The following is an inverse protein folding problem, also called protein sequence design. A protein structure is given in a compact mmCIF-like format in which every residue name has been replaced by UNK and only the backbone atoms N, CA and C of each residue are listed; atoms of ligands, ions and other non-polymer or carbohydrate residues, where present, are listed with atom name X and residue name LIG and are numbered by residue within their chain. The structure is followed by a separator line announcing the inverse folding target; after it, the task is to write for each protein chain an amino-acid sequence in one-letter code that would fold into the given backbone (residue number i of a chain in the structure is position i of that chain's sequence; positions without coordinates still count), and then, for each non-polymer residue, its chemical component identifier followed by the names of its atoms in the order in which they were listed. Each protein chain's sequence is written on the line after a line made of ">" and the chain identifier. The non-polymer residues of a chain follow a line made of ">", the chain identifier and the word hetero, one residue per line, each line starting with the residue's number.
data_IF_910793331189
#
_entry.id   IF_910793331189
#
_cell.length_a   1.000
_cell.length_b   1.000
_cell.length_c   1.000
_cell.angle_alpha   90.00
_cell.angle_beta   90.00
_cell.angle_gamma   90.00
#
_symmetry.space_group_name_H-M   'P 1'
#
loop_
_entity.id
_entity.type
_entity.pdbx_description
1 polymer ?
#
# COMPACT_ATOMS: atom_id res chain seq x y z
N UNK A 1 -6.54 3.84 -4.28
CA UNK A 1 -7.49 5.23 -3.72
C UNK A 1 -7.86 5.02 -2.03
N UNK A 2 -7.15 5.73 -1.39
CA UNK A 2 -7.10 5.51 0.14
C UNK A 2 -7.52 6.96 0.88
N UNK A 3 -7.84 6.71 2.04
CA UNK A 3 -8.70 7.58 3.06
C UNK A 3 -10.45 7.65 3.32
N UNK A 4 -10.68 8.49 3.94
CA UNK A 4 -11.97 7.57 4.46
C UNK A 4 -13.11 8.34 3.16
N UNK A 5 -13.67 7.27 3.21
CA UNK A 5 -14.75 7.30 1.87
C UNK A 5 -16.13 6.27 2.47
N UNK A 6 -17.14 7.36 1.99
CA UNK A 6 -18.40 6.68 1.42
C UNK A 6 -19.26 7.04 0.21
N UNK A 7 -19.25 6.29 -0.63
CA UNK A 7 -19.81 6.33 -1.81
C UNK A 7 -20.62 5.79 -2.02
N UNK A 8 -21.60 6.49 -2.62
CA UNK A 8 -22.65 5.87 -3.38
C UNK A 8 -22.71 6.12 -4.58
N UNK A 9 -22.96 5.43 -5.70
CA UNK A 9 -22.76 4.83 -6.98
C UNK A 9 -23.90 4.62 -8.05
N UNK A 10 -24.19 5.13 -9.05
CA UNK A 10 -25.16 4.53 -10.06
C UNK A 10 -24.39 4.50 -11.37
N UNK A 11 -25.02 2.96 -12.54
CA UNK A 11 -24.41 3.35 -14.32
C UNK A 11 -26.07 3.44 -14.41
N UNK A 12 -27.17 3.75 -14.00
CA UNK A 12 -28.50 4.04 -14.46
C UNK A 12 -29.01 2.50 -14.30
N UNK A 13 -28.44 1.42 -14.14
CA UNK A 13 -29.17 0.29 -13.87
C UNK A 13 -29.25 -0.48 -12.88
N UNK A 14 -28.27 0.01 -11.90
CA UNK A 14 -27.86 -0.41 -10.48
C UNK A 14 -27.49 0.67 -9.65
N UNK A 15 -27.85 0.81 -8.32
CA UNK A 15 -27.03 1.58 -7.58
C UNK A 15 -26.75 0.30 -6.43
N UNK A 16 -25.42 1.49 -6.04
CA UNK A 16 -24.50 0.91 -5.55
C UNK A 16 -23.80 1.59 -4.20
N UNK A 17 -22.96 0.75 -3.11
CA UNK A 17 -22.22 1.89 -2.27
C UNK A 17 -21.09 0.90 -1.69
N UNK A 18 -20.39 1.75 -1.16
CA UNK A 18 -18.96 0.84 -0.62
C UNK A 18 -18.93 1.75 0.43
N UNK A 19 -18.01 1.56 1.55
CA UNK A 19 -16.87 2.28 2.58
C UNK A 19 -15.23 2.00 2.08
N UNK A 20 -14.68 3.08 2.23
CA UNK A 20 -13.60 2.56 2.65
C UNK A 20 -12.75 1.46 2.98
N UNK A 21 -12.09 0.69 3.01
CA UNK A 21 -11.18 -0.53 3.45
C UNK A 21 -11.08 -0.36 5.03
N UNK A 22 -11.55 0.84 5.79
CA UNK A 22 -11.39 1.14 7.29
C UNK A 22 -12.84 1.27 7.68
N UNK A 23 -13.52 1.90 7.03
CA UNK A 23 -15.01 1.90 7.42
C UNK A 23 -14.96 3.19 8.06
N UNK A 24 -13.94 4.34 7.69
CA UNK A 24 -13.80 5.71 8.51
C UNK A 24 -14.85 6.68 8.61
N UNK A 25 -16.09 6.23 7.48
CA UNK A 25 -17.40 6.65 7.13
C UNK A 25 -18.89 6.20 7.38
N UNK A 26 -19.57 6.97 8.75
CA UNK A 26 -21.21 5.80 8.62
C UNK A 26 -21.55 6.11 7.36
N UNK A 27 -22.03 5.03 7.40
CA UNK A 27 -23.67 4.59 5.98
C UNK A 27 -24.52 3.92 6.65
N UNK A 28 -25.42 4.13 6.93
CA UNK A 28 -26.92 3.44 7.82
C UNK A 28 -28.07 3.54 6.55
N UNK A 29 -28.49 2.36 6.14
CA UNK A 29 -29.61 2.30 5.40
C UNK A 29 -30.42 1.43 6.37
N UNK A 30 -31.83 1.67 6.18
CA UNK A 30 -33.41 0.96 6.16
C UNK A 30 -34.12 0.30 4.76
N UNK A 31 -34.51 -0.94 5.11
CA UNK A 31 -35.46 -1.42 4.05
C UNK A 31 -37.11 -1.62 4.85
N UNK A 32 -37.76 -0.85 3.81
CA UNK A 32 -39.41 -1.16 4.17
C UNK A 32 -40.00 -2.14 3.57
N UNK A 33 -41.41 -2.42 4.26
CA UNK A 33 -42.16 -3.17 3.66
C UNK A 33 -42.85 -2.78 1.80
N UNK A 34 -42.76 -1.72 1.62
CA UNK A 34 -42.83 -1.08 0.32
C UNK A 34 -41.88 -0.97 -0.34
N UNK A 35 -40.52 -1.94 -0.10
CA UNK A 35 -39.42 -1.84 -1.16
C UNK A 35 -38.33 -0.67 -1.12
N UNK A 36 -39.01 0.06 -0.66
CA UNK A 36 -37.91 1.67 -0.55
C UNK A 36 -37.03 1.47 0.58
N UNK A 37 -35.57 2.12 -0.06
CA UNK A 37 -34.42 1.54 0.44
C UNK A 37 -34.30 3.40 1.05
N UNK A 38 -33.64 3.30 1.88
CA UNK A 38 -33.35 4.79 2.38
C UNK A 38 -31.50 4.57 2.89
N UNK A 39 -30.91 5.06 2.27
CA UNK A 39 -29.21 5.35 2.95
C UNK A 39 -29.20 6.68 3.01
N UNK A 40 -28.26 7.01 4.11
CA UNK A 40 -27.74 7.89 4.84
C UNK A 40 -26.60 7.71 5.54
N UNK A 41 -25.73 9.14 5.77
CA UNK A 41 -24.64 8.80 6.52
C UNK A 41 -25.34 8.87 8.48
N UNK A 42 -26.56 9.13 8.27
CA UNK A 42 -27.36 9.00 9.81
C UNK A 42 -28.65 8.42 9.52
N UNK A 43 -28.91 7.89 10.97
CA UNK A 43 -30.67 7.12 10.64
C UNK A 43 -30.59 8.00 11.27
N UNK A 44 -32.20 7.75 11.07
CA UNK A 44 -33.60 9.19 11.44
C UNK A 44 -33.77 10.50 10.61
N UNK A 45 -32.77 9.97 9.56
CA UNK A 45 -32.91 11.64 8.45
C UNK A 45 -34.26 11.68 7.81
N UNK A 46 -35.25 10.57 7.90
CA UNK A 46 -37.25 10.60 7.22
C UNK A 46 -37.39 10.23 8.21
N UNK A 47 -38.75 10.97 8.21
CA UNK A 47 -39.63 10.41 9.17
C UNK A 47 -40.46 9.30 8.59
N UNK A 48 -39.63 8.19 8.40
CA UNK A 48 -40.67 6.30 8.23
C UNK A 48 -40.70 6.04 9.47
N UNK A 49 -42.69 5.85 9.20
CA UNK A 49 -43.22 4.84 10.62
C UNK A 49 -42.31 3.11 10.90
N UNK A 50 -41.66 3.16 12.49
CA UNK A 50 -41.14 2.01 12.39
C UNK A 50 -41.68 0.65 12.23
N UNK A 51 -42.65 0.35 12.50
CA UNK A 51 -43.66 -0.95 11.72
C UNK A 51 -43.77 -1.00 10.48
N UNK A 52 -43.23 0.21 9.20
CA UNK A 52 -42.74 -0.28 8.18
C UNK A 52 -41.51 -0.84 7.77
N UNK A 53 -40.68 -1.18 9.00
CA UNK A 53 -39.34 -1.18 8.80
C UNK A 53 -38.94 -2.56 8.80
N UNK A 54 -38.47 -2.79 7.61
CA UNK A 54 -38.64 -4.46 7.65
C UNK A 54 -36.67 -4.43 8.13
N UNK A 55 -35.51 -4.22 7.87
CA UNK A 55 -34.42 -3.78 7.97
C UNK A 55 -34.10 -2.91 8.35
N UNK A 56 -32.93 -2.77 9.76
CA UNK A 56 -32.06 -1.71 9.63
C UNK A 56 -31.02 -1.99 9.92
N UNK A 57 -29.85 -1.46 8.90
CA UNK A 57 -28.52 -2.09 9.68
C UNK A 57 -27.45 -1.08 8.92
N UNK A 58 -26.02 -1.46 9.04
CA UNK A 58 -25.26 -0.39 8.67
C UNK A 58 -24.42 -1.30 7.81
N UNK A 59 -23.40 -0.17 6.78
CA UNK A 59 -22.47 -1.08 5.59
C UNK A 59 -21.01 -1.01 6.73
N UNK A 60 -20.94 -2.22 6.00
CA UNK A 60 -19.39 -2.64 7.13
C UNK A 60 -18.33 -2.32 6.32
N UNK A 61 -16.95 -2.15 6.87
CA UNK A 61 -15.49 -2.19 6.10
C UNK A 61 -15.59 -3.32 5.09
N UNK A 62 -15.11 -3.26 4.12
CA UNK A 62 -15.13 -3.59 2.96
C UNK A 62 -16.49 -4.50 2.10
N UNK A 63 -17.42 -4.34 2.60
CA UNK A 63 -18.46 -4.67 1.90
C UNK A 63 -19.01 -3.94 0.90
N UNK A 64 -20.01 -4.42 0.10
CA UNK A 64 -20.81 -3.40 -0.90
C UNK A 64 -21.97 -3.33 -0.39
N UNK A 65 -22.83 -2.93 -0.86
CA UNK A 65 -24.49 -2.81 -0.84
C UNK A 65 -24.92 -2.61 -2.28
N UNK A 66 -25.51 -3.44 -3.16
CA UNK A 66 -26.26 -3.28 -4.43
C UNK A 66 -27.64 -3.93 -4.26
N UNK A 67 -28.38 -2.74 -5.23
CA UNK A 67 -29.74 -2.82 -5.74
C UNK A 67 -29.39 -2.98 -7.38
N UNK A 68 -29.72 -4.12 -7.70
CA UNK A 68 -30.25 -4.12 -9.27
C UNK A 68 -31.27 -4.15 -9.73
N UNK A 69 -32.07 -3.03 -10.54
CA UNK A 69 -33.25 -2.79 -10.78
C UNK A 69 -33.85 -3.47 -11.78
N UNK A 70 -32.99 -4.60 -12.77
CA UNK A 70 -33.37 -5.29 -13.74
C UNK A 70 -34.03 -6.64 -13.15
N UNK A 71 -33.30 -6.78 -11.85
CA UNK A 71 -33.51 -7.89 -11.40
C UNK A 71 -34.76 -7.56 -10.15
N UNK A 72 -34.67 -6.88 -9.42
CA UNK A 72 -35.48 -6.13 -8.95
C UNK A 72 -35.30 -6.74 -7.32
N UNK A 73 -33.74 -6.80 -6.82
CA UNK A 73 -33.18 -6.97 -5.66
C UNK A 73 -32.38 -6.36 -5.13
N UNK A 74 -31.87 -6.17 -4.14
CA UNK A 74 -30.83 -6.65 -3.32
C UNK A 74 -29.69 -7.44 -3.67
N UNK A 75 -28.62 -7.37 -3.77
CA UNK A 75 -27.69 -8.11 -4.28
C UNK A 75 -27.13 -8.82 -3.26
N UNK A 76 -26.32 -9.78 -2.74
CA UNK A 76 -25.62 -10.18 -1.63
C UNK A 76 -24.17 -9.88 -1.60
N UNK A 77 -23.11 -9.03 -0.90
CA UNK A 77 -21.71 -8.92 -0.84
C UNK A 77 -21.04 -9.74 -1.57
N UNK A 78 -21.37 -11.48 -0.42
CA UNK A 78 -20.82 -12.61 -1.19
C UNK A 78 -20.64 -13.18 -3.03
N UNK A 79 -22.28 -12.84 -2.99
CA UNK A 79 -23.04 -13.48 -4.21
C UNK A 79 -21.88 -12.60 -5.34
N UNK A 80 -22.39 -10.92 -5.27
CA UNK A 80 -21.71 -10.01 -6.04
C UNK A 80 -20.21 -9.98 -6.26
N UNK A 81 -19.17 -10.61 -4.75
CA UNK A 81 -17.87 -11.09 -5.52
C UNK A 81 -17.30 -12.14 -5.72
N UNK A 82 -17.98 -13.29 -5.34
CA UNK A 82 -18.15 -14.53 -5.83
C UNK A 82 -18.05 -14.11 -7.81
N UNK A 83 -19.47 -13.73 -8.27
CA UNK A 83 -19.43 -13.48 -9.29
C UNK A 83 -18.17 -12.89 -10.44
N UNK A 84 -17.62 -11.65 -9.75
CA UNK A 84 -16.73 -11.40 -10.39
C UNK A 84 -15.46 -11.94 -10.46
N UNK A 85 -15.19 -13.08 -9.01
CA UNK A 85 -14.13 -13.72 -8.90
C UNK A 85 -14.12 -14.51 -9.44
N UNK A 86 -15.15 -15.35 -10.30
CA UNK A 86 -15.38 -16.86 -10.82
C UNK A 86 -15.44 -16.08 -12.49
N UNK A 87 -15.37 -14.86 -12.96
CA UNK A 87 -15.58 -14.52 -14.31
C UNK A 87 -14.83 -14.92 -15.06
N UNK A 88 -13.17 -14.84 -14.65
CA UNK A 88 -12.07 -14.92 -15.07
C UNK A 88 -11.43 -15.86 -14.12
N UNK A 89 -9.99 -16.57 -14.53
CA UNK A 89 -9.44 -17.33 -13.67
C UNK A 89 -8.44 -16.87 -13.42
N UNK A 90 -8.35 -15.78 -12.40
CA UNK A 90 -7.36 -14.76 -11.96
C UNK A 90 -6.16 -15.21 -10.94
N UNK A 91 -6.38 -16.64 -10.10
CA UNK A 91 -5.77 -17.51 -9.48
C UNK A 91 -4.39 -18.13 -10.68
N UNK A 92 -4.75 -18.48 -11.68
CA UNK A 92 -4.12 -18.65 -13.05
C UNK A 92 -3.14 -18.03 -13.36
N UNK A 93 -4.05 -16.78 -13.83
CA UNK A 93 -3.38 -15.73 -14.33
C UNK A 93 -2.00 -14.75 -13.28
N UNK A 94 -2.27 -14.84 -11.88
CA UNK A 94 -1.12 -14.33 -10.81
C UNK A 94 -0.34 -15.01 -10.86
N UNK A 95 -0.54 -16.74 -10.77
CA UNK A 95 0.35 -17.65 -10.60
C UNK A 95 1.83 -17.65 -11.90
N UNK A 96 1.31 -17.62 -13.07
CA UNK A 96 1.57 -17.35 -14.44
C UNK A 96 2.80 -16.44 -14.75
N UNK A 97 2.03 -15.30 -14.17
CA UNK A 97 2.81 -13.74 -14.41
C UNK A 97 3.78 -12.81 -13.30
N UNK A 98 3.59 -13.76 -11.56
CA UNK A 98 3.80 -13.38 -10.61
C UNK A 98 5.29 -13.87 -10.46
N UNK A 99 6.38 -13.59 -10.38
CA UNK A 99 7.59 -13.76 -9.51
C UNK A 99 7.99 -13.25 -8.13
N UNK A 100 7.76 -14.24 -7.38
CA UNK A 100 8.05 -13.98 -5.92
C UNK A 100 9.43 -13.83 -5.42
N UNK A 101 10.36 -12.52 -5.03
CA UNK A 101 11.42 -12.23 -5.10
C UNK A 101 12.33 -13.71 -4.00
N UNK A 102 11.47 -13.76 -2.90
CA UNK A 102 12.03 -14.74 -2.17
C UNK A 102 11.84 -16.23 -2.32
N UNK A 103 11.15 -16.23 -3.66
CA UNK A 103 10.95 -18.28 -4.28
C UNK A 103 12.08 -18.27 -4.64
N UNK A 104 13.00 -17.31 -4.98
CA UNK A 104 14.55 -17.05 -6.21
C UNK A 104 15.57 -17.73 -5.34
N UNK A 105 16.44 -18.77 -5.50
CA UNK A 105 17.56 -19.15 -4.94
C UNK A 105 18.29 -18.05 -5.08
N UNK A 106 18.96 -18.00 -4.02
CA UNK A 106 20.39 -16.74 -3.61
C UNK A 106 21.26 -17.48 -4.67
N UNK A 107 22.26 -16.32 -5.66
CA UNK A 107 23.28 -17.00 -6.62
C UNK A 107 24.24 -15.71 -6.59
N UNK A 108 25.10 -15.92 -5.80
CA UNK A 108 26.29 -14.83 -5.69
C UNK A 108 26.58 -14.03 -4.17
N UNK A 109 27.54 -13.62 -4.23
CA UNK A 109 28.16 -13.08 -2.93
C UNK A 109 27.53 -11.53 -2.80
N UNK A 110 27.64 -11.11 -1.39
CA UNK A 110 27.50 -9.60 -0.93
C UNK A 110 28.64 -8.61 -1.86
N UNK A 111 28.23 -7.30 -2.51
CA UNK A 111 29.21 -6.63 -2.72
C UNK A 111 30.54 -6.65 -2.01
N UNK A 112 31.44 -6.78 -2.33
CA UNK A 112 32.97 -6.45 -2.07
C UNK A 112 33.15 -4.90 -2.11
N UNK A 113 33.34 -4.02 -1.27
CA UNK A 113 33.97 -2.53 -1.45
C UNK A 113 35.20 -2.73 -1.58
N UNK A 114 36.41 -2.01 -2.09
CA UNK A 114 37.98 -1.92 -1.73
C UNK A 114 37.70 -0.58 -0.92
N UNK A 115 36.85 0.38 -0.91
CA UNK A 115 37.01 1.23 -0.10
C UNK A 115 36.99 0.71 1.60
N UNK A 116 37.18 1.48 2.76
CA UNK A 116 37.50 1.21 3.93
C UNK A 116 35.94 1.08 4.23
N UNK A 117 35.09 0.58 5.56
CA UNK A 117 34.17 0.93 6.29
C UNK A 117 33.52 2.66 6.64
N UNK A 118 34.83 2.98 7.10
CA UNK A 118 34.61 3.90 7.95
C UNK A 118 35.00 5.52 7.13
N UNK A 119 35.51 5.39 5.65
CA UNK A 119 35.75 6.09 4.25
C UNK A 119 34.45 6.04 4.06
N UNK A 120 33.93 5.14 3.90
CA UNK A 120 32.37 5.54 3.16
C UNK A 120 31.27 6.10 4.28
N UNK A 121 31.57 5.73 5.55
CA UNK A 121 30.47 6.64 6.88
C UNK A 121 30.62 6.93 6.31
N UNK A 122 32.05 8.03 6.49
CA UNK A 122 32.27 9.61 6.59
C UNK A 122 31.86 10.43 5.29
N UNK A 123 32.16 9.73 3.64
CA UNK A 123 31.23 10.39 2.49
C UNK A 123 30.42 10.50 2.65
N UNK A 124 29.30 10.00 3.37
CA UNK A 124 27.90 9.70 3.27
C UNK A 124 27.67 10.65 4.80
N UNK A 125 28.39 11.22 5.05
CA UNK A 125 28.18 12.14 6.88
C UNK A 125 27.35 10.93 7.89
N UNK A 126 27.57 9.78 7.83
CA UNK A 126 27.19 8.80 9.14
C UNK A 126 28.52 9.86 10.63
N UNK A 127 27.47 9.45 11.41
CA UNK A 127 27.79 10.01 12.84
C UNK A 127 28.33 8.80 14.00
N UNK A 128 28.75 8.94 14.99
CA UNK A 128 29.12 8.52 15.78
C UNK A 128 27.84 7.85 16.62
N UNK A 129 26.76 9.08 16.81
CA UNK A 129 25.57 8.96 17.36
C UNK A 129 24.92 8.41 16.41
N UNK A 130 24.89 8.67 15.39
CA UNK A 130 24.17 7.54 14.27
C UNK A 130 23.94 6.58 14.61
N UNK A 131 25.66 6.04 14.34
CA UNK A 131 25.34 4.51 15.36
C UNK A 131 24.99 4.13 16.33
N UNK A 132 25.19 5.17 17.46
CA UNK A 132 25.26 4.57 18.35
C UNK A 132 23.86 4.70 18.97
N UNK A 133 23.03 5.38 18.69
CA UNK A 133 21.75 6.21 19.09
C UNK A 133 20.48 5.30 18.05
N UNK A 134 20.82 5.39 16.54
CA UNK A 134 19.69 5.07 16.08
C UNK A 134 20.26 3.41 15.63
N UNK A 135 21.29 3.48 14.87
CA UNK A 135 21.67 1.87 14.46
C UNK A 135 21.94 1.20 15.35
N UNK A 136 21.94 1.04 16.36
CA UNK A 136 22.10 -0.19 17.19
C UNK A 136 21.52 -0.81 18.27
N UNK A 137 20.14 -0.07 18.64
CA UNK A 137 18.65 -0.53 18.77
C UNK A 137 18.22 -0.90 17.81
N UNK A 138 17.91 -0.49 16.35
CA UNK A 138 17.40 -1.72 15.65
C UNK A 138 18.27 -2.80 15.32
N UNK A 139 19.67 -2.83 15.16
CA UNK A 139 20.21 -4.05 14.91
C UNK A 139 20.01 -4.97 16.25
N UNK A 140 20.36 -4.35 17.37
CA UNK A 140 19.72 -5.32 18.59
C UNK A 140 18.35 -5.44 19.11
N UNK A 141 17.46 -4.86 19.24
CA UNK A 141 15.96 -4.83 19.57
C UNK A 141 15.17 -5.12 18.78
N UNK A 142 15.41 -4.69 17.05
CA UNK A 142 14.91 -4.42 15.94
C UNK A 142 13.57 -3.33 15.98
N UNK A 143 14.05 -2.62 16.83
CA UNK A 143 12.97 -1.15 17.57
C UNK A 143 13.92 0.46 16.95
N UNK A 144 13.06 0.69 16.24
CA UNK A 144 13.82 2.24 16.13
C UNK A 144 14.30 3.28 17.47
N UNK A 145 15.06 3.79 17.13
CA UNK A 145 16.00 4.57 18.37
C UNK A 145 14.77 5.52 19.01
N UNK A 146 14.58 5.18 20.52
CA UNK A 146 13.96 6.51 20.91
C UNK A 146 14.22 7.22 21.80
N UNK A 147 13.92 8.64 21.47
CA UNK A 147 14.54 9.56 22.21
C UNK A 147 13.40 10.57 22.85
N UNK A 148 13.74 11.91 23.94
CA UNK A 148 12.79 12.96 24.28
C UNK A 148 12.83 14.24 23.93
N UNK A 149 12.26 15.14 24.43
CA UNK A 149 12.33 16.46 23.86
C UNK A 149 12.38 16.43 22.67
N UNK A 150 12.53 18.10 22.49
CA UNK A 150 11.96 18.75 21.30
C UNK A 150 13.42 18.73 20.88
N UNK A 151 13.41 19.25 19.22
CA UNK A 151 14.52 19.06 18.40
C UNK A 151 14.82 20.81 18.44
N UNK A 152 16.12 20.95 19.04
CA UNK A 152 16.44 22.28 18.92
C UNK A 152 17.71 22.60 18.02
N UNK A 153 17.70 21.63 16.87
CA UNK A 153 18.83 21.92 16.05
C UNK A 153 18.39 22.71 15.11
N UNK A 154 19.39 23.78 14.20
CA UNK A 154 18.57 24.66 12.76
C UNK A 154 18.19 23.84 12.00
N UNK A 155 17.53 24.50 10.98
CA UNK A 155 16.41 23.81 10.10
C UNK A 155 18.19 23.72 9.11
N UNK A 156 17.89 22.54 8.11
CA UNK A 156 19.38 21.95 7.35
C UNK A 156 19.18 23.21 6.70
N UNK A 157 18.46 24.26 6.17
CA UNK A 157 19.35 25.40 5.43
C UNK A 157 20.06 26.33 6.08
N UNK A 158 20.04 26.64 7.29
CA UNK A 158 20.71 27.19 8.13
C UNK A 158 21.21 26.76 9.34
N UNK A 159 21.95 25.57 8.68
CA UNK A 159 22.90 24.96 9.82
C UNK A 159 24.40 24.92 9.46
N UNK A 160 25.08 25.27 9.99
CA UNK A 160 26.83 25.60 9.71
C UNK A 160 27.03 24.07 8.97
N UNK A 161 26.49 22.90 9.46
CA UNK A 161 26.87 21.76 8.92
C UNK A 161 26.33 20.91 7.87
N UNK A 162 26.84 20.34 7.30
CA UNK A 162 26.91 19.60 5.95
C UNK A 162 25.46 18.86 6.49
N UNK A 163 24.65 18.80 5.56
CA UNK A 163 23.14 18.41 6.00
C UNK A 163 22.67 17.73 5.23
N UNK A 164 22.43 16.04 5.22
CA UNK A 164 22.18 15.16 3.83
C UNK A 164 20.90 15.68 3.17
N UNK A 165 20.29 15.23 2.42
CA UNK A 165 19.42 15.80 1.62
C UNK A 165 17.83 15.03 2.24
N UNK A 166 18.02 14.16 2.96
CA UNK A 166 16.93 13.71 3.90
C UNK A 166 16.57 14.88 4.68
N UNK A 167 17.31 15.17 5.29
CA UNK A 167 17.02 16.84 6.61
C UNK A 167 15.97 17.43 5.81
N UNK A 168 15.80 17.87 4.34
CA UNK A 168 15.22 18.64 3.80
C UNK A 168 14.00 18.49 3.66
N UNK A 169 13.40 17.41 3.69
CA UNK A 169 12.23 16.86 3.56
C UNK A 169 11.47 16.52 4.84
N UNK A 170 9.70 17.07 5.12
CA UNK A 170 9.31 16.76 6.32
C UNK A 170 8.52 15.69 6.03
N UNK A 171 8.49 14.95 6.86
CA UNK A 171 7.06 13.95 6.74
C UNK A 171 5.95 14.40 6.99
N UNK A 172 5.10 14.34 6.05
CA UNK A 172 3.54 15.23 5.60
C UNK A 172 2.59 14.29 6.93
N UNK A 173 1.82 14.40 7.79
CA UNK A 173 0.94 13.93 8.96
C UNK A 173 -0.41 14.52 8.68
N UNK A 174 -1.44 13.86 8.33
CA UNK A 174 -2.56 14.12 8.49
C UNK A 174 -3.21 14.81 10.23
N UNK A 175 -4.41 15.49 9.97
CA UNK A 175 -4.61 16.54 11.14
C UNK A 175 -5.55 16.89 10.64
N UNK A 176 -7.26 16.67 11.50
CA UNK A 176 -8.93 16.63 11.80
C UNK A 176 -9.53 16.41 10.06
N UNK A 177 -8.53 16.71 9.32
CA UNK A 177 -8.89 16.09 7.73
C UNK A 177 -9.37 14.76 7.50
N UNK A 178 -8.77 13.64 7.69
CA UNK A 178 -8.66 12.26 8.09
C UNK A 178 -7.75 11.63 9.69
N UNK A 179 -8.52 10.94 10.17
CA UNK A 179 -7.03 10.21 10.76
C UNK A 179 -6.17 9.30 10.43
N UNK A 180 -5.13 9.27 11.22
CA UNK A 180 -3.88 8.52 11.44
C UNK A 180 -4.45 7.01 11.58
N UNK A 181 -3.79 5.98 10.95
CA UNK A 181 -3.94 4.41 11.26
C UNK A 181 -3.24 4.64 12.30
N UNK A 182 -3.30 3.37 13.20
CA UNK A 182 -2.32 2.19 14.09
C UNK A 182 -1.98 1.71 13.80
N UNK A 183 -0.25 1.87 13.55
CA UNK A 183 0.54 0.40 12.90
C UNK A 183 0.30 -0.69 13.33
N UNK A 184 0.35 -0.76 14.76
CA UNK A 184 0.23 -1.96 15.54
C UNK A 184 -0.76 -2.55 15.78
N UNK A 185 -1.46 -1.73 16.43
CA UNK A 185 -3.02 -2.36 16.43
C UNK A 185 -4.12 -3.11 15.18
N UNK A 186 -3.80 -2.03 13.99
CA UNK A 186 -4.58 -1.95 12.64
C UNK A 186 -3.36 -2.66 11.74
N UNK A 187 -2.50 -3.20 12.00
CA UNK A 187 -1.23 -3.78 11.19
C UNK A 187 -2.02 -4.39 10.21
N UNK A 188 -3.01 -5.08 10.16
CA UNK A 188 -3.89 -6.04 9.36
C UNK A 188 -4.43 -5.93 8.04
N UNK A 189 -4.46 -4.31 8.23
CA UNK A 189 -5.12 -3.35 6.88
C UNK A 189 -3.93 -2.72 6.34
N UNK A 190 -2.45 -2.64 6.57
CA UNK A 190 -1.53 -2.16 5.93
C UNK A 190 -0.60 -3.62 4.95
N UNK A 191 -0.29 -2.96 4.37
CA UNK A 191 0.80 -3.71 3.48
C UNK A 191 2.01 -3.16 3.10
N UNK A 192 3.17 -3.47 2.91
CA UNK A 192 4.61 -3.03 2.27
C UNK A 192 4.63 -3.92 0.85
N UNK A 193 4.26 -5.07 0.42
CA UNK A 193 4.48 -6.07 -0.68
C UNK A 193 4.01 -5.31 -1.82
N UNK A 194 5.22 -5.01 -2.64
CA UNK A 194 5.79 -3.86 -3.55
C UNK A 194 5.47 -4.95 -5.01
N UNK A 195 5.16 -4.28 -6.20
CA UNK A 195 4.66 -5.00 -7.31
C UNK A 195 6.22 -4.17 -8.70
N UNK A 196 7.60 -4.66 -8.57
CA UNK A 196 8.31 -4.36 -9.11
C UNK A 196 8.22 -5.05 -10.66
N UNK A 197 8.24 -3.84 -12.06
CA UNK A 197 7.61 -3.89 -13.44
C UNK A 197 6.87 -3.12 -14.21
N UNK A 198 6.70 -3.37 -15.18
CA UNK A 198 5.51 -3.03 -16.17
C UNK A 198 4.46 -3.08 -15.73
N UNK A 199 3.44 -1.92 -15.51
CA UNK A 199 2.36 -1.65 -15.24
C UNK A 199 1.69 -1.92 -16.38
N UNK A 200 0.40 -2.71 -15.95
CA UNK A 200 -0.31 -3.75 -16.95
C UNK A 200 -1.48 -2.39 -17.69
N UNK A 201 -1.93 -2.54 -18.85
CA UNK A 201 -3.50 -1.51 -19.28
C UNK A 201 -4.12 -1.80 -18.44
N UNK A 202 -5.02 -1.05 -16.72
CA UNK A 202 -5.73 -0.56 -16.59
C UNK A 202 -7.01 -1.28 -17.33
N UNK A 203 -7.37 -0.64 -18.51
CA UNK A 203 -8.60 -0.70 -19.63
C UNK A 203 -8.63 -1.86 -20.56
N UNK A 204 -7.82 -2.88 -20.33
CA UNK A 204 -7.95 -3.72 -21.46
C UNK A 204 -8.20 -4.88 -20.44
N UNK A 205 -9.56 -5.25 -19.94
CA UNK A 205 -9.87 -6.31 -19.44
C UNK A 205 -9.86 -7.54 -20.05
N UNK A 206 -9.42 -7.58 -21.26
CA UNK A 206 -9.10 -9.16 -21.90
C UNK A 206 -7.80 -9.34 -22.24
N UNK A 207 -7.09 -8.30 -21.54
CA UNK A 207 -5.37 -9.31 -21.35
C UNK A 207 -5.06 -10.75 -21.14
N UNK A 208 -5.07 -11.52 -21.69
CA UNK A 208 -5.01 -12.78 -21.32
C UNK A 208 -3.27 -13.02 -20.72
N UNK A 209 -2.94 -12.05 -20.95
CA UNK A 209 -1.28 -12.35 -20.40
C UNK A 209 -0.94 -11.28 -20.33
N UNK A 210 -1.46 -10.34 -18.92
CA UNK A 210 -0.39 -9.51 -18.79
C UNK A 210 1.22 -9.53 -18.62
N UNK A 211 1.75 -8.13 -18.47
CA UNK A 211 3.46 -8.63 -18.46
C UNK A 211 3.17 -9.03 -16.81
N UNK A 212 4.87 -9.75 -17.25
CA UNK A 212 5.73 -10.28 -15.76
C UNK A 212 5.57 -9.17 -14.53
N UNK A 213 5.70 -9.71 -13.57
CA UNK A 213 6.01 -8.68 -12.62
C UNK A 213 6.40 -9.57 -10.99
N UNK A 214 7.48 -8.60 -10.12
CA UNK A 214 8.21 -9.32 -9.59
C UNK A 214 7.28 -9.02 -8.31
N UNK A 215 6.90 -9.64 -7.47
CA UNK A 215 6.45 -9.35 -6.29
C UNK A 215 7.76 -9.33 -5.14
N UNK A 216 7.53 -8.46 -4.18
CA UNK A 216 8.46 -7.94 -3.33
C UNK A 216 7.82 -8.05 -1.76
N UNK A 217 7.87 -8.66 -0.74
CA UNK A 217 7.30 -8.89 0.68
C UNK A 217 7.65 -6.95 1.35
N UNK A 218 8.60 -6.66 0.92
CA UNK A 218 8.84 -5.39 1.60
C UNK A 218 9.64 -4.60 0.58
N UNK A 219 10.11 -3.10 0.43
CA UNK A 219 10.63 -2.19 -0.03
C UNK A 219 12.19 -2.34 0.51
N UNK A 220 12.74 -2.92 1.69
CA UNK A 220 14.02 -2.97 1.86
C UNK A 220 14.44 -4.42 1.78
N UNK A 221 15.37 -4.66 0.55
CA UNK A 221 16.21 -5.67 0.44
C UNK A 221 17.39 -5.50 0.88
N UNK A 222 17.69 -6.95 1.32
CA UNK A 222 19.05 -7.30 1.69
C UNK A 222 20.00 -7.50 0.70
N UNK A 223 20.94 -8.17 0.72
CA UNK A 223 22.19 -8.19 -0.22
C UNK A 223 21.57 -9.31 -0.63
N UNK A 224 21.42 -10.39 -0.12
CA UNK A 224 20.99 -11.85 -0.94
C UNK A 224 19.94 -11.51 -2.21
N UNK A 225 18.77 -10.84 -1.29
CA UNK A 225 17.81 -9.88 -1.94
C UNK A 225 17.95 -9.14 -3.41
N UNK A 226 19.18 -8.29 -3.23
CA UNK A 226 19.79 -7.55 -4.29
C UNK A 226 20.57 -8.34 -5.39
N UNK A 227 20.70 -9.75 -4.54
CA UNK A 227 21.49 -10.51 -5.80
C UNK A 227 20.62 -11.16 -6.19
N UNK A 228 19.47 -11.83 -6.04
CA UNK A 228 18.60 -12.71 -6.55
C UNK A 228 18.14 -11.34 -7.66
N UNK A 229 18.18 -10.04 -7.49
CA UNK A 229 17.63 -8.73 -8.22
C UNK A 229 18.09 -8.60 -9.79
N UNK A 230 19.50 -9.28 -9.26
CA UNK A 230 20.91 -8.48 -9.86
C UNK A 230 20.68 -10.33 -11.19
N UNK A 231 20.78 -10.92 -11.01
CA UNK A 231 20.24 -12.13 -11.81
C UNK A 231 18.90 -13.13 -11.83
N UNK A 232 17.92 -11.84 -11.99
CA UNK A 232 16.78 -12.16 -12.62
C UNK A 232 16.71 -12.47 -13.47
N UNK A 233 16.87 -12.10 -14.88
CA UNK A 233 17.08 -12.63 -16.38
C UNK A 233 17.23 -14.19 -16.53
N UNK A 234 18.11 -14.95 -15.57
CA UNK A 234 18.39 -15.75 -15.59
C UNK A 234 17.45 -17.13 -15.26
N UNK A 235 16.51 -16.89 -13.69
CA UNK A 235 15.38 -16.91 -13.44
C UNK A 235 13.89 -16.73 -14.41
N UNK A 236 14.17 -15.94 -14.89
CA UNK A 236 12.98 -15.43 -16.10
C UNK A 236 12.65 -15.50 -17.31
N UNK A 237 13.98 -16.56 -17.96
CA UNK A 237 14.18 -16.60 -19.07
C UNK A 237 14.30 -15.43 -20.15
N UNK A 238 15.23 -14.27 -19.57
CA UNK A 238 15.25 -13.20 -20.10
C UNK A 238 13.65 -12.73 -20.58
N UNK A 239 12.51 -12.54 -19.89
CA UNK A 239 11.36 -11.59 -19.09
C UNK A 239 11.32 -10.79 -18.83
N UNK A 240 12.53 -10.84 -17.27
CA UNK A 240 12.71 -9.45 -16.57
C UNK A 240 13.99 -9.26 -16.78
N UNK A 241 14.82 -7.98 -16.38
CA UNK A 241 16.21 -7.47 -17.03
C UNK A 241 16.66 -6.93 -15.78
N UNK A 242 17.42 -6.72 -14.90
CA UNK A 242 18.21 -5.80 -14.68
C UNK A 242 19.09 -5.20 -15.26
N UNK A 243 19.22 -3.39 -14.56
CA UNK A 243 20.36 -3.37 -15.57
C UNK A 243 20.55 -2.16 -14.31
N UNK A 244 22.07 -2.17 -13.78
CA UNK A 244 23.08 -1.15 -13.08
C UNK A 244 23.55 -0.14 -13.74
N UNK A 245 22.67 1.12 -12.77
CA UNK A 245 23.27 2.70 -13.40
C UNK A 245 23.96 2.81 -12.63
N UNK A 246 25.05 3.94 -13.21
CA UNK A 246 25.99 4.41 -11.78
C UNK A 246 25.84 5.78 -11.74
N UNK A 247 25.36 6.37 -10.30
CA UNK A 247 24.72 7.19 -10.19
C UNK A 247 25.60 8.20 -9.43
N UNK A 248 27.04 8.04 -9.73
CA UNK A 248 28.17 8.70 -9.31
C UNK A 248 28.64 9.91 -10.43
N UNK A 249 29.03 10.82 -10.17
CA UNK A 249 29.94 11.59 -11.05
C UNK A 249 31.20 11.99 -10.79
N UNK A 250 31.93 12.58 -11.93
CA UNK A 250 33.73 12.68 -11.66
C UNK A 250 33.60 13.72 -10.75
N UNK A 251 34.20 13.93 -9.92
CA UNK A 251 34.96 14.87 -8.77
C UNK A 251 35.36 16.11 -9.56
N UNK A 252 35.84 16.43 -11.10
CA UNK A 252 36.39 17.10 -11.87
C UNK A 252 35.27 17.96 -12.46
N UNK A 253 33.96 17.63 -12.22
CA UNK A 253 32.40 18.33 -12.52
C UNK A 253 31.96 19.22 -11.67
N UNK A 254 32.31 19.38 -10.37
CA UNK A 254 32.10 20.00 -9.20
C UNK A 254 33.63 19.78 -8.02
#
# INVERSE_FOLDING_TARGET
>A
WDGPAAVVFTDGKQIGATLDRNGLRPARYIVTDDDLVVMASESGVLPIAENKIVKKWRLQPGKMFLIDFEQGRIVDDEELKNQFAFAKPYRQWIENVRVKLDSIPVTGKPPASEESLLDRQQAFAYTQEDLKFLMSPMAQAAEEGVGSMGNDSPLAVLSDKNKTLYNYFKQLFAQVTNPPIDPIREAIVMSLVSFIGPKPNLLDINAVTPPMRLEVSQPILDFEDMARLRNIERHTSGKFRSYELNIVYPLAWG
#
